data_IF_213162446645
#
_entry.id   IF_213162446645
#
_cell.length_a   1.000
_cell.length_b   1.000
_cell.length_c   1.000
_cell.angle_alpha   90.00
_cell.angle_beta   90.00
_cell.angle_gamma   90.00
#
_symmetry.space_group_name_H-M   'P 1'
#
loop_
_entity.id
_entity.type
_entity.pdbx_description
1 polymer ?
#
# COMPACT_ATOMS: atom_id res chain seq x y z
N UNK A 1 12.80 15.13 0.51
CA UNK A 1 12.11 13.81 1.27
C UNK A 1 12.23 12.94 0.81
N UNK A 2 12.19 11.73 2.02
CA UNK A 2 12.29 10.29 1.64
C UNK A 2 11.02 9.65 1.84
N UNK A 3 10.58 9.16 0.80
CA UNK A 3 9.26 8.30 0.68
C UNK A 3 9.45 7.20 0.43
N UNK A 4 8.87 6.21 1.58
CA UNK A 4 8.46 4.38 1.11
C UNK A 4 6.96 4.65 0.29
N UNK A 5 6.76 3.80 -0.57
CA UNK A 5 5.82 3.66 -1.58
C UNK A 5 4.83 2.41 -0.88
N UNK A 6 4.20 1.59 0.27
CA UNK A 6 4.01 0.56 0.51
C UNK A 6 3.13 -0.27 0.41
N UNK A 7 3.24 -1.45 -0.64
CA UNK A 7 1.78 -2.28 -0.94
C UNK A 7 2.39 -3.60 -0.30
N UNK A 8 0.98 -4.25 -0.44
CA UNK A 8 0.93 -5.54 0.56
C UNK A 8 0.53 -6.41 -0.58
N UNK A 9 0.61 -6.61 -1.93
CA UNK A 9 0.18 -7.81 -2.47
C UNK A 9 1.54 -7.31 -3.41
N UNK A 10 1.94 -8.92 -4.80
CA UNK A 10 2.85 -8.81 -5.73
C UNK A 10 2.87 -7.86 -6.17
N UNK A 11 4.21 -7.33 -7.19
CA UNK A 11 4.20 -6.24 -8.15
C UNK A 11 4.78 -6.88 -9.43
N UNK A 12 3.16 -7.29 -10.27
CA UNK A 12 3.75 -7.58 -11.61
C UNK A 12 3.32 -6.78 -12.68
N UNK A 13 4.63 -6.16 -13.46
CA UNK A 13 4.45 -5.13 -14.52
C UNK A 13 2.94 -5.52 -15.59
N UNK A 14 2.77 -6.90 -15.94
CA UNK A 14 1.50 -7.17 -16.12
C UNK A 14 0.41 -6.95 -16.24
N UNK A 15 0.40 -6.55 -14.69
CA UNK A 15 -1.27 -5.96 -13.90
C UNK A 15 -1.13 -4.41 -13.91
N UNK A 16 -2.35 -4.38 -14.54
CA UNK A 16 -3.02 -2.79 -14.17
C UNK A 16 -3.09 -1.87 -13.56
N UNK A 17 -2.79 -3.05 -11.75
CA UNK A 17 -2.67 -2.21 -11.06
C UNK A 17 -1.01 -2.18 -10.35
N UNK A 18 -0.45 -2.92 -10.73
CA UNK A 18 1.20 -2.69 -10.97
C UNK A 18 1.61 -1.27 -11.96
N UNK A 19 0.87 -1.18 -12.99
CA UNK A 19 1.09 -0.25 -13.65
C UNK A 19 1.03 1.00 -13.33
N UNK A 20 -0.41 1.59 -12.40
CA UNK A 20 -0.83 2.58 -11.96
C UNK A 20 0.14 2.54 -11.02
N UNK A 21 0.85 2.04 -10.26
CA UNK A 21 1.45 2.08 -9.01
C UNK A 21 3.03 2.53 -9.74
N UNK A 22 3.40 1.85 -10.28
CA UNK A 22 4.80 1.96 -11.18
C UNK A 22 4.30 4.06 -11.56
N UNK A 23 3.24 4.48 -12.40
CA UNK A 23 2.91 5.33 -12.84
C UNK A 23 2.59 6.71 -11.22
N UNK A 24 2.70 6.29 -10.18
CA UNK A 24 1.83 6.98 -8.98
C UNK A 24 3.73 6.95 -8.81
N UNK A 25 4.84 5.98 -8.58
CA UNK A 25 5.64 6.06 -8.02
C UNK A 25 6.78 6.90 -8.88
N UNK A 26 6.64 7.21 -10.33
CA UNK A 26 7.54 8.14 -11.02
C UNK A 26 7.00 9.46 -10.56
N UNK A 27 5.54 9.96 -11.17
CA UNK A 27 5.21 11.02 -10.70
C UNK A 27 6.06 11.87 -9.38
N UNK A 28 5.76 11.20 -8.01
CA UNK A 28 6.56 11.15 -7.05
C UNK A 28 7.56 11.70 -7.40
N UNK A 29 8.84 10.18 -7.72
CA UNK A 29 9.96 11.07 -8.47
C UNK A 29 10.23 11.92 -9.10
N UNK A 30 9.77 12.31 -10.29
CA UNK A 30 9.56 13.42 -10.94
C UNK A 30 8.89 14.70 -10.76
N UNK A 31 8.88 14.79 -9.62
CA UNK A 31 8.23 15.53 -8.21
C UNK A 31 9.25 15.55 -7.58
N UNK A 32 10.34 15.25 -7.44
CA UNK A 32 11.71 15.27 -6.66
C UNK A 32 11.17 14.95 -5.41
N UNK A 33 10.62 13.78 -5.31
CA UNK A 33 11.25 12.99 -4.04
C UNK A 33 11.35 11.79 -4.17
N UNK A 34 12.70 11.33 -3.57
CA UNK A 34 13.34 10.48 -2.96
C UNK A 34 12.36 8.79 -2.79
N UNK A 35 11.56 8.28 -3.90
CA UNK A 35 10.62 7.46 -3.49
C UNK A 35 11.07 5.90 -3.67
N UNK A 36 10.76 5.06 -2.70
CA UNK A 36 11.21 3.54 -2.88
C UNK A 36 9.97 2.91 -2.80
N UNK A 37 9.64 1.97 -3.88
CA UNK A 37 8.86 0.80 -3.53
C UNK A 37 8.65 -0.10 -2.86
N UNK A 38 7.81 -0.23 -1.50
CA UNK A 38 8.12 -1.94 -1.00
C UNK A 38 6.83 -2.02 -1.47
N UNK A 39 7.39 -3.62 -1.64
CA UNK A 39 6.27 -4.34 -1.99
C UNK A 39 6.45 -6.08 -1.65
N UNK A 40 5.24 -6.82 -1.72
CA UNK A 40 5.33 -8.21 -1.44
C UNK A 40 5.77 -8.94 -3.20
N UNK A 41 6.69 -9.91 -2.60
CA UNK A 41 7.07 -10.97 -3.88
C UNK A 41 7.09 -12.66 -3.30
N UNK A 42 7.01 -12.97 -4.26
CA UNK A 42 6.54 -14.33 -4.60
C UNK A 42 8.02 -15.45 -5.48
N UNK A 43 8.50 -15.56 -5.44
CA UNK A 43 9.91 -16.27 -5.99
C UNK A 43 9.06 -17.67 -7.13
N UNK A 44 9.74 -18.06 -8.04
CA UNK A 44 9.48 -19.20 -8.78
C UNK A 44 9.45 -20.46 -8.05
N UNK A 45 10.28 -20.35 -6.96
CA UNK A 45 10.22 -21.52 -5.79
C UNK A 45 9.41 -21.31 -4.83
N UNK A 46 8.22 -20.67 -4.75
CA UNK A 46 6.97 -20.07 -3.93
C UNK A 46 7.81 -19.83 -2.40
N UNK A 47 9.07 -19.39 -2.98
CA UNK A 47 9.74 -18.21 -1.21
C UNK A 47 8.66 -16.92 -1.43
N UNK A 48 8.39 -16.38 -0.24
CA UNK A 48 7.44 -15.70 0.18
C UNK A 48 8.76 -14.32 0.72
N UNK A 49 8.79 -13.25 -0.07
CA UNK A 49 9.51 -12.29 0.62
C UNK A 49 8.84 -10.47 0.58
N UNK A 50 9.44 -9.78 1.46
CA UNK A 50 9.50 -8.26 1.48
C UNK A 50 10.35 -7.54 0.71
N UNK A 51 10.15 -6.83 -0.46
CA UNK A 51 11.24 -6.42 -1.25
C UNK A 51 11.09 -5.06 -1.24
N UNK A 52 12.15 -4.06 -1.43
CA UNK A 52 12.04 -2.71 -1.22
C UNK A 52 13.16 -2.43 -2.62
N UNK A 53 12.67 -1.86 -3.26
CA UNK A 53 12.82 -1.83 -5.36
C UNK A 53 13.49 -3.19 -5.36
N UNK A 54 14.99 -3.41 -5.71
CA UNK A 54 15.78 -4.31 -5.71
C UNK A 54 15.87 -5.36 -4.28
N UNK A 55 16.11 -4.41 -3.57
CA UNK A 55 16.65 -5.07 -2.32
C UNK A 55 15.38 -6.04 -1.46
N UNK A 56 15.97 -7.27 -1.49
CA UNK A 56 15.26 -8.48 0.03
C UNK A 56 15.37 -7.80 1.34
N UNK A 57 13.79 -7.01 1.73
CA UNK A 57 14.35 -6.69 3.19
C UNK A 57 14.10 -7.70 4.10
N UNK A 58 13.06 -8.96 3.54
CA UNK A 58 12.74 -10.29 4.35
C UNK A 58 12.36 -11.16 3.13
N UNK A 59 13.41 -12.67 3.78
CA UNK A 59 12.67 -13.91 3.52
C UNK A 59 11.98 -14.65 4.36
N UNK A 60 10.75 -15.34 4.13
CA UNK A 60 9.70 -16.23 5.12
C UNK A 60 10.35 -17.44 4.37
N UNK A 61 10.72 -17.60 3.09
CA UNK A 61 10.74 -19.11 2.70
C UNK A 61 9.36 -19.36 2.21
N UNK A 62 8.92 -20.67 2.09
CA UNK A 62 7.82 -21.17 1.70
C UNK A 62 6.91 -22.07 2.56
N UNK A 63 5.81 -22.33 2.21
CA UNK A 63 4.74 -22.90 2.89
C UNK A 63 3.99 -22.23 3.12
N UNK A 64 3.44 -22.63 4.03
CA UNK A 64 1.65 -21.79 5.53
C UNK A 64 2.51 -20.81 6.30
N UNK A 65 3.73 -21.63 6.80
CA UNK A 65 3.98 -20.69 8.08
C UNK A 65 4.19 -18.66 6.97
N UNK A 66 5.08 -19.29 5.78
CA UNK A 66 5.63 -18.23 5.13
C UNK A 66 4.78 -17.34 4.79
N UNK A 67 2.99 -18.17 4.32
CA UNK A 67 1.80 -17.32 4.12
C UNK A 67 1.48 -16.67 5.72
N UNK A 68 1.27 -17.00 6.59
CA UNK A 68 1.38 -16.11 7.83
C UNK A 68 2.20 -15.12 8.35
N UNK A 69 3.50 -15.61 7.81
CA UNK A 69 4.64 -14.71 8.44
C UNK A 69 4.65 -13.37 8.08
N UNK A 70 4.36 -13.39 6.66
CA UNK A 70 4.54 -11.78 5.69
C UNK A 70 2.92 -10.96 6.07
N UNK A 71 2.20 -11.66 6.46
CA UNK A 71 0.81 -11.22 6.95
C UNK A 71 1.10 -9.94 8.40
N UNK A 72 1.90 -10.63 9.35
CA UNK A 72 2.03 -10.40 10.69
C UNK A 72 3.32 -9.89 10.96
N UNK A 73 4.00 -9.62 10.70
CA UNK A 73 5.89 -9.50 11.08
C UNK A 73 6.16 -8.13 9.92
N UNK A 74 5.84 -7.44 10.38
CA UNK A 74 6.72 -5.88 9.46
C UNK A 74 7.35 -5.24 10.08
N UNK A 75 8.25 -6.02 11.24
CA UNK A 75 9.72 -5.53 11.63
C UNK A 75 10.73 -4.97 10.51
N UNK A 76 10.76 -5.72 9.59
CA UNK A 76 11.65 -5.92 8.68
C UNK A 76 11.62 -4.09 7.76
N UNK A 77 10.15 -4.13 7.45
CA UNK A 77 9.52 -2.77 6.81
C UNK A 77 10.22 -1.10 8.05
N UNK A 78 9.95 -1.81 9.42
CA UNK A 78 10.27 -0.69 10.04
C UNK A 78 11.34 -0.52 10.12
N UNK A 79 12.30 -1.09 10.06
CA UNK A 79 13.61 -1.44 9.96
C UNK A 79 14.43 -1.03 9.16
N UNK A 80 14.20 -1.24 7.52
CA UNK A 80 14.25 -0.63 6.46
C UNK A 80 14.18 0.93 6.65
N UNK A 81 12.62 1.41 6.99
CA UNK A 81 12.07 2.82 7.40
C UNK A 81 12.84 3.51 8.33
N UNK A 82 13.67 2.89 9.26
CA UNK A 82 14.48 3.66 10.39
C UNK A 82 16.17 4.21 9.45
N UNK A 83 16.52 2.62 8.97
CA UNK A 83 17.67 2.67 8.39
C UNK A 83 18.00 4.09 7.33
N UNK A 84 16.99 4.07 6.54
CA UNK A 84 16.90 4.91 5.75
C UNK A 84 16.26 6.54 6.01
N UNK A 85 16.09 6.79 7.17
CA UNK A 85 15.63 7.89 7.45
C UNK A 85 14.33 7.93 6.37
N UNK A 86 13.28 7.57 6.42
CA UNK A 86 11.95 7.65 5.85
C UNK A 86 11.24 8.63 6.59
N UNK A 87 10.95 9.70 5.73
CA UNK A 87 10.14 10.84 6.11
C UNK A 87 8.67 10.94 5.84
N UNK A 88 8.29 9.74 5.13
CA UNK A 88 6.89 9.69 4.20
C UNK A 88 6.79 8.67 3.95
N UNK A 89 5.51 7.47 4.43
CA UNK A 89 5.11 6.19 3.89
C UNK A 89 3.62 6.40 3.34
N UNK A 90 3.20 6.44 2.05
CA UNK A 90 2.04 5.75 1.43
C UNK A 90 2.16 4.40 1.14
N UNK A 91 0.85 4.20 2.38
CA UNK A 91 0.23 2.78 2.16
C UNK A 91 -0.68 2.60 1.31
N UNK A 92 -0.65 1.52 -0.18
CA UNK A 92 -2.05 1.50 -0.72
C UNK A 92 -2.25 0.38 -0.08
N UNK A 93 -3.88 0.43 0.51
CA UNK A 93 -4.21 -0.23 1.33
C UNK A 93 -5.25 -1.25 0.09
N UNK A 94 -5.19 -2.40 0.32
CA UNK A 94 -5.64 -3.45 -0.11
C UNK A 94 -6.43 -4.22 0.99
N UNK A 95 -7.65 -3.36 1.60
CA UNK A 95 -8.28 -4.02 3.15
C UNK A 95 -7.25 -4.59 3.80
N UNK A 96 -7.38 -3.84 4.54
CA UNK A 96 -6.70 -4.58 6.11
C UNK A 96 -6.61 -3.54 7.02
N UNK A 97 -7.31 -3.12 7.49
CA UNK A 97 -7.31 -2.82 8.84
C UNK A 97 -6.95 -3.72 9.85
N UNK A 98 -6.24 -4.46 10.76
CA UNK A 98 -6.15 -5.35 11.59
C UNK A 98 -5.17 -5.02 12.52
N UNK A 99 -5.00 -5.90 13.97
CA UNK A 99 -3.50 -5.11 14.98
C UNK A 99 -2.56 -4.94 14.34
N UNK A 100 -2.05 -5.50 13.30
CA UNK A 100 -0.48 -5.77 12.81
C UNK A 100 -0.26 -4.54 12.05
N UNK A 101 -1.15 -3.97 11.19
CA UNK A 101 -1.22 -2.94 10.25
C UNK A 101 -1.52 -1.59 11.13
N UNK A 102 -2.06 -1.49 12.15
CA UNK A 102 -2.46 -1.05 13.15
C UNK A 102 -1.20 -0.62 14.13
N UNK A 103 -0.80 -1.85 14.22
CA UNK A 103 1.03 -1.41 14.88
C UNK A 103 2.24 -1.17 14.38
N UNK A 104 2.32 -1.58 12.85
CA UNK A 104 3.22 -1.01 11.86
C UNK A 104 2.71 0.62 11.40
N UNK A 105 1.62 1.11 11.68
CA UNK A 105 1.41 2.76 11.62
C UNK A 105 2.07 3.02 12.69
N UNK A 106 1.37 3.05 13.83
CA UNK A 106 2.19 3.67 15.05
C UNK A 106 3.54 3.31 15.17
N UNK A 107 4.37 2.31 14.88
CA UNK A 107 5.91 2.59 14.89
C UNK A 107 6.12 3.22 14.04
N UNK A 108 5.76 2.95 12.71
CA UNK A 108 6.12 4.21 11.60
C UNK A 108 6.67 5.74 11.97
N UNK A 109 5.24 6.03 12.60
CA UNK A 109 5.16 7.57 13.39
C UNK A 109 5.97 7.34 14.51
N UNK A 110 6.17 6.89 15.21
CA UNK A 110 7.00 7.00 16.09
C UNK A 110 8.55 7.14 15.39
N UNK A 111 8.78 6.70 14.77
CA UNK A 111 10.05 7.43 13.77
C UNK A 111 10.53 8.75 13.48
N UNK A 112 8.70 9.30 13.47
CA UNK A 112 8.90 10.62 12.91
C UNK A 112 8.50 10.83 11.46
N UNK A 113 7.85 9.82 11.16
CA UNK A 113 7.50 9.78 9.72
C UNK A 113 5.96 9.70 9.65
N UNK A 114 5.56 10.54 8.90
CA UNK A 114 3.86 10.89 8.55
C UNK A 114 3.48 9.67 7.28
N UNK A 115 2.25 9.39 7.70
CA UNK A 115 1.90 7.86 7.45
C UNK A 115 0.16 8.10 6.62
N UNK A 116 0.49 7.99 5.72
CA UNK A 116 -0.90 8.16 4.89
C UNK A 116 -1.48 6.91 4.25
N UNK A 117 -2.59 6.67 4.38
CA UNK A 117 -3.48 5.50 3.27
C UNK A 117 -3.97 5.84 2.38
N UNK A 118 -4.02 5.17 0.75
CA UNK A 118 -4.50 4.98 -0.14
C UNK A 118 -6.30 4.11 -0.03
N UNK A 119 -7.58 4.20 0.50
CA UNK A 119 -8.38 3.40 0.26
C UNK A 119 -8.86 3.86 -1.01
N UNK A 120 -9.05 3.41 -1.73
CA UNK A 120 -9.05 3.64 -3.72
C UNK A 120 -10.31 3.48 -4.04
N UNK A 121 -11.49 2.50 -3.42
CA UNK A 121 -13.23 2.27 -3.29
C UNK A 121 -13.64 2.13 -2.01
N UNK A 122 -14.43 3.15 -2.17
CA UNK A 122 -15.68 3.54 -0.52
C UNK A 122 -16.65 3.80 -0.85
N UNK A 123 -17.43 2.99 -0.18
CA UNK A 123 -17.76 1.48 0.34
C UNK A 123 -17.06 0.46 -0.23
N UNK A 124 -16.66 -0.56 0.54
CA UNK A 124 -15.47 -1.72 -0.30
C UNK A 124 -16.29 -2.99 0.55
N UNK A 125 -17.04 -2.99 1.27
CA UNK A 125 -17.48 -4.17 2.44
C UNK A 125 -18.27 -5.33 1.11
N UNK A 126 -19.04 -4.37 0.06
CA UNK A 126 -19.51 -5.46 -0.83
C UNK A 126 -18.57 -6.05 -1.50
N UNK A 127 -17.36 -5.83 -1.52
CA UNK A 127 -16.25 -6.48 -2.36
C UNK A 127 -15.79 -7.74 -1.83
N UNK A 128 -16.38 -8.07 -0.80
CA UNK A 128 -16.17 -8.98 0.47
C UNK A 128 -16.97 -10.25 0.49
N UNK A 129 -16.74 -11.26 -0.62
CA UNK A 129 -18.19 -12.22 -0.75
C UNK A 129 -18.02 -13.50 -0.52
N UNK A 130 -16.16 -14.00 -0.70
CA UNK A 130 -16.23 -15.31 0.69
C UNK A 130 -16.20 -15.94 1.74
N UNK A 131 -16.42 -16.72 2.46
CA UNK A 131 -16.35 -16.98 3.52
C UNK A 131 -14.70 -16.48 4.23
N UNK A 132 -13.88 -16.98 3.27
CA UNK A 132 -12.52 -16.06 3.81
C UNK A 132 -12.32 -14.81 3.98
N UNK A 133 -12.84 -14.28 2.81
CA UNK A 133 -12.80 -12.60 2.89
C UNK A 133 -13.91 -12.20 3.45
N UNK A 134 -14.86 -12.57 3.99
CA UNK A 134 -16.14 -12.20 5.40
C UNK A 134 -15.16 -12.21 6.68
N UNK A 135 -14.40 -12.97 6.68
CA UNK A 135 -13.57 -13.31 7.96
C UNK A 135 -12.75 -12.12 7.91
N UNK A 136 -12.12 -11.50 7.31
CA UNK A 136 -11.19 -10.49 7.45
C UNK A 136 -11.66 -9.41 7.50
N UNK A 137 -12.98 -9.12 6.44
CA UNK A 137 -13.86 -8.12 7.40
C UNK A 137 -14.24 -7.75 7.99
N UNK A 138 -14.43 -9.03 8.78
CA UNK A 138 -15.01 -8.90 10.17
C UNK A 138 -13.83 -8.01 11.08
N UNK A 139 -12.55 -8.63 11.02
CA UNK A 139 -11.17 -7.93 11.79
C UNK A 139 -10.83 -6.67 11.43
N UNK A 140 -11.15 -6.16 9.77
CA UNK A 140 -11.10 -4.98 9.86
C UNK A 140 -12.27 -4.01 9.95
N UNK A 141 -13.25 -4.37 10.13
CA UNK A 141 -14.64 -3.88 11.41
C UNK A 141 -13.69 -3.31 11.99
N UNK A 142 -13.85 -4.16 13.55
CA UNK A 142 -12.83 -3.92 14.58
C UNK A 142 -12.07 -3.00 15.04
N UNK A 143 -11.09 -2.84 13.75
CA UNK A 143 -9.58 -2.27 13.42
C UNK A 143 -9.44 -1.07 12.63
N UNK A 144 -10.95 -0.73 11.42
CA UNK A 144 -10.54 0.47 10.57
C UNK A 144 -10.96 1.60 11.21
N UNK A 145 -11.57 1.73 12.14
CA UNK A 145 -11.72 3.30 12.89
C UNK A 145 -10.42 3.69 13.80
N UNK A 146 -9.71 2.57 14.25
CA UNK A 146 -8.50 2.79 15.22
C UNK A 146 -7.51 3.27 14.51
N UNK A 147 -7.68 2.45 13.11
CA UNK A 147 -6.56 2.89 11.75
C UNK A 147 -6.49 4.12 11.50
N UNK A 148 -7.83 4.22 11.01
CA UNK A 148 -7.96 5.70 10.31
C UNK A 148 -7.32 6.68 11.01
N UNK A 149 -8.05 6.62 12.53
CA UNK A 149 -7.58 7.80 13.33
C UNK A 149 -6.40 7.89 13.89
N UNK A 150 -5.40 6.32 13.66
CA UNK A 150 -3.51 7.08 13.34
C UNK A 150 -3.14 7.01 12.30
N UNK A 151 -3.67 7.29 11.02
CA UNK A 151 -2.93 7.76 10.11
C UNK A 151 -2.99 9.20 10.11
N UNK A 152 -1.80 10.04 9.31
CA UNK A 152 -2.19 11.72 9.15
C UNK A 152 -3.02 11.45 8.10
N UNK A 153 -3.72 10.73 7.13
CA UNK A 153 -4.14 10.96 6.02
C UNK A 153 -5.04 10.01 5.44
N UNK A 154 -6.28 10.07 4.75
CA UNK A 154 -6.78 9.03 4.16
C UNK A 154 -6.54 9.62 2.27
N UNK A 155 -6.19 8.48 1.75
CA UNK A 155 -6.18 9.37 0.39
C UNK A 155 -7.39 8.71 -0.16
N UNK A 156 -8.69 8.68 -1.30
CA UNK A 156 -9.39 8.48 -1.59
C UNK A 156 -9.78 8.89 -3.42
N UNK A 157 -10.32 8.11 -4.18
CA UNK A 157 -10.99 8.59 -5.42
C UNK A 157 -12.73 8.72 -4.83
N UNK A 158 -12.97 8.22 -3.92
CA UNK A 158 -13.99 8.77 -3.68
C UNK A 158 -14.49 10.13 -3.37
N UNK A 159 -15.92 10.47 -3.14
CA UNK A 159 -16.46 12.22 -2.74
C UNK A 159 -16.37 12.33 -1.28
N UNK A 160 -16.06 10.79 -0.41
CA UNK A 160 -16.24 11.16 0.58
C UNK A 160 -15.63 11.84 1.39
N UNK A 161 -15.95 13.10 2.23
CA UNK A 161 -15.01 13.99 2.97
C UNK A 161 -14.20 13.28 4.10
N UNK A 162 -14.93 12.12 4.95
CA UNK A 162 -14.17 11.44 5.97
C UNK A 162 -14.77 9.78 5.62
N UNK A 163 -13.25 9.09 6.11
CA UNK A 163 -13.66 7.43 5.81
C UNK A 163 -13.41 6.69 7.25
N UNK A 164 -14.14 6.01 8.02
CA UNK A 164 -13.65 5.75 9.17
C UNK A 164 -13.63 6.82 10.31
N UNK A 165 -14.10 7.47 10.68
CA UNK A 165 -13.08 8.85 11.50
C UNK A 165 -12.13 9.03 11.17
N UNK A 166 -11.50 9.49 10.04
CA UNK A 166 -9.76 10.00 9.42
C UNK A 166 -10.27 11.25 8.15
N UNK A 167 -9.84 12.01 8.18
CA UNK A 167 -10.15 12.89 7.24
C UNK A 167 -9.40 12.52 6.23
N UNK A 168 -10.27 12.81 4.93
CA UNK A 168 -9.49 12.05 3.26
C UNK A 168 -9.02 13.56 2.78
N UNK A 169 -8.16 13.23 1.70
CA UNK A 169 -7.46 13.81 0.41
C UNK A 169 -8.24 13.15 -0.77
N UNK A 170 -8.73 14.02 -1.22
CA UNK A 170 -8.97 13.18 -2.72
C UNK A 170 -8.32 13.87 -3.45
N UNK A 171 -8.35 12.34 -4.31
CA UNK A 171 -7.41 12.63 -5.49
C UNK A 171 -8.00 12.13 -6.75
N UNK A 172 -7.70 12.17 -8.65
CA UNK A 172 -8.02 11.91 -9.48
C UNK A 172 -7.11 10.80 -9.63
N UNK A 173 -7.78 9.73 -10.90
CA UNK A 173 -6.68 8.91 -11.64
C UNK A 173 -6.15 9.82 -12.37
N UNK A 174 -5.16 9.51 -12.05
CA UNK A 174 -3.86 10.73 -13.55
C UNK A 174 -4.07 9.29 -14.65
N UNK A 175 -3.96 10.10 -15.60
CA UNK A 175 -3.31 8.94 -17.04
C UNK A 175 -2.06 9.71 -17.33
N UNK A 176 -1.23 8.41 -16.93
CA UNK A 176 0.22 8.74 -18.03
C UNK A 176 0.06 9.37 -19.21
N UNK A 177 1.14 10.40 -19.31
CA UNK A 177 1.56 10.80 -21.05
C UNK A 177 1.48 9.79 -22.06
N UNK A 178 1.45 8.60 -21.80
CA UNK A 178 2.04 7.82 -22.72
C UNK A 178 0.32 7.27 -23.53
N UNK A 179 -0.51 7.10 -22.58
CA UNK A 179 -2.06 7.15 -22.96
C UNK A 179 -2.68 8.04 -23.43
N UNK A 180 -2.53 9.27 -23.48
CA UNK A 180 -2.97 10.43 -24.35
C UNK A 180 -2.73 10.44 -25.45
N UNK A 181 -1.19 9.85 -25.94
CA UNK A 181 -0.59 9.88 -27.24
C UNK A 181 -1.31 8.58 -27.91
N UNK A 182 -1.32 7.31 -27.26
CA UNK A 182 -2.07 6.65 -28.00
C UNK A 182 -3.92 6.66 -28.25
N UNK A 183 -4.53 7.33 -27.39
CA UNK A 183 -5.56 8.08 -27.81
C UNK A 183 -5.99 8.83 -28.64
N UNK A 184 -4.74 9.72 -29.01
CA UNK A 184 -4.89 10.95 -30.22
C UNK A 184 -4.37 10.07 -31.81
N UNK A 185 -3.32 9.10 -31.33
CA UNK A 185 -3.12 8.15 -32.76
C UNK A 185 -4.56 7.34 -33.31
N UNK A 186 -4.97 6.87 -32.47
CA UNK A 186 -6.33 6.43 -32.98
C UNK A 186 -7.73 6.94 -33.48
N UNK A 187 -7.51 8.89 -33.60
CA UNK A 187 -8.45 9.68 -34.05
C UNK A 187 -8.36 10.11 -35.67
N UNK A 188 -6.82 9.52 -35.79
CA UNK A 188 -6.70 9.83 -36.99
C UNK A 188 -7.14 9.26 -38.59
#
# INVERSE_FOLDING_TARGET
MKALFLIFHGFNEANGISKKIRYQVKALKDCGVDVRLCHYDVTSYGERRWMVDDEVIADFGTGFAAKIWKRVYYSPILDYARREGIDFVYMRSFHNASPFTLRLVKSLKRTGAKVVMEIPTYPYDQEYVTRSMKFHLAIDRCFRHKLAKALDGIVTFSNAEEIFGGNTIRISNGIGDGAVREADDRLV
#
